data_IF_414858821261
#
_entry.id   IF_414858821261
#
_cell.length_a   1.000
_cell.length_b   1.000
_cell.length_c   1.000
_cell.angle_alpha   90.00
_cell.angle_beta   90.00
_cell.angle_gamma   90.00
#
_symmetry.space_group_name_H-M   'P 1'
#
loop_
_entity.id
_entity.type
_entity.pdbx_description
1 polymer ?
#
# COMPACT_ATOMS: atom_id res chain seq x y z
N UNK A 1 8.60 14.49 11.01
CA UNK A 1 7.78 13.55 11.79
C UNK A 1 7.47 12.74 10.76
N UNK A 2 7.11 11.81 11.04
CA UNK A 2 6.46 10.34 10.00
C UNK A 2 5.11 10.50 9.22
N UNK A 3 4.27 10.95 10.58
CA UNK A 3 2.85 10.82 10.49
C UNK A 3 2.03 11.06 8.83
N UNK A 4 2.67 12.27 7.94
CA UNK A 4 2.27 12.26 6.73
C UNK A 4 2.75 11.57 5.70
N UNK A 5 3.72 10.33 6.45
CA UNK A 5 4.33 9.20 4.96
C UNK A 5 3.51 7.97 5.37
N UNK A 6 3.34 7.81 6.50
CA UNK A 6 2.88 6.35 6.90
C UNK A 6 1.17 6.67 7.06
N UNK A 7 0.41 6.81 6.68
CA UNK A 7 -1.40 6.95 7.17
C UNK A 7 -2.01 6.34 7.96
N UNK A 8 -1.27 5.74 8.72
CA UNK A 8 -1.49 4.91 9.87
C UNK A 8 -1.08 5.26 10.92
N UNK A 9 0.33 6.12 11.23
CA UNK A 9 0.89 6.51 12.31
C UNK A 9 0.27 7.81 12.72
N UNK A 10 -0.19 7.93 14.02
CA UNK A 10 -1.41 9.33 14.44
C UNK A 10 -2.57 9.63 14.09
N UNK A 11 -3.42 8.48 13.31
CA UNK A 11 -4.59 8.44 12.90
C UNK A 11 -5.50 7.84 12.79
N UNK A 12 -6.66 8.19 12.97
CA UNK A 12 -7.85 6.88 13.28
C UNK A 12 -8.03 6.22 11.55
N UNK A 13 -7.13 5.75 11.12
CA UNK A 13 -7.32 4.93 9.81
C UNK A 13 -7.55 3.63 10.48
N UNK A 14 -7.04 2.78 11.51
CA UNK A 14 -6.97 1.56 11.64
C UNK A 14 -8.14 1.52 11.85
N UNK A 15 -8.26 2.31 13.16
CA UNK A 15 -9.92 2.30 14.04
C UNK A 15 -11.11 2.35 12.92
N UNK A 16 -11.18 3.09 11.65
CA UNK A 16 -11.91 3.29 11.06
C UNK A 16 -12.10 2.33 10.08
N UNK A 17 -10.97 1.28 9.94
CA UNK A 17 -10.96 0.18 9.40
C UNK A 17 -11.56 -0.81 9.59
N UNK A 18 -11.23 -0.75 11.05
CA UNK A 18 -11.44 -2.01 11.99
C UNK A 18 -13.54 -2.21 12.02
N UNK A 19 -13.34 -0.84 12.46
CA UNK A 19 -15.09 -0.60 12.70
C UNK A 19 -16.07 -0.82 11.25
N UNK A 20 -15.20 -0.56 10.41
CA UNK A 20 -15.73 -0.98 8.98
C UNK A 20 -15.85 -2.60 8.34
N UNK A 21 -14.88 -3.58 9.11
CA UNK A 21 -14.48 -4.78 8.95
C UNK A 21 -13.77 -5.31 7.91
N UNK A 22 -13.03 -4.01 7.51
CA UNK A 22 -11.93 -3.74 6.04
C UNK A 22 -11.00 -5.14 6.62
N UNK A 23 -10.81 -6.07 5.71
CA UNK A 23 -10.00 -6.87 5.37
C UNK A 23 -8.77 -6.55 4.54
N UNK A 24 -8.69 -5.94 3.28
CA UNK A 24 -8.71 -5.75 2.10
C UNK A 24 -8.20 -4.21 1.94
N UNK A 25 -7.67 -3.65 1.50
CA UNK A 25 -7.59 -2.39 1.27
C UNK A 25 -6.53 -2.23 0.30
N UNK A 26 -6.76 -0.67 -1.10
CA UNK A 26 -6.41 -0.97 -2.64
C UNK A 26 -5.43 0.57 -2.08
N UNK A 27 -3.96 0.34 -2.13
CA UNK A 27 -3.27 1.80 -2.27
C UNK A 27 -2.89 2.12 -2.80
N UNK A 28 -3.47 3.92 -3.33
CA UNK A 28 -3.11 4.11 -4.60
C UNK A 28 -2.55 5.67 -4.25
N UNK A 29 -2.14 6.47 -5.22
CA UNK A 29 -1.22 7.61 -5.18
C UNK A 29 0.26 8.15 -5.39
N UNK A 30 0.69 9.01 -4.54
CA UNK A 30 1.96 9.47 -5.19
C UNK A 30 2.71 9.76 -3.42
N UNK A 31 3.61 9.42 -3.66
CA UNK A 31 5.08 9.05 -4.30
C UNK A 31 4.80 7.63 -3.74
N UNK A 32 5.45 6.47 -4.94
CA UNK A 32 5.78 5.08 -4.48
C UNK A 32 6.34 4.80 -3.57
N UNK A 33 7.76 5.46 -3.39
CA UNK A 33 8.64 5.02 -2.69
C UNK A 33 8.31 5.47 -1.05
N UNK A 34 7.49 6.34 -1.09
CA UNK A 34 6.97 7.33 0.39
C UNK A 34 5.42 7.07 0.63
N UNK A 35 4.87 7.82 0.72
CA UNK A 35 3.23 7.66 1.42
C UNK A 35 2.91 6.05 0.99
N UNK A 36 2.76 5.28 -0.20
CA UNK A 36 1.84 4.39 -0.82
C UNK A 36 3.12 3.39 -0.12
N UNK A 37 4.40 2.99 -0.22
CA UNK A 37 5.18 2.38 0.08
C UNK A 37 4.95 1.61 1.78
N UNK A 38 5.05 2.85 2.38
CA UNK A 38 4.95 2.86 4.05
C UNK A 38 3.30 2.33 4.21
N UNK A 39 2.40 3.05 3.83
CA UNK A 39 1.09 2.97 3.91
C UNK A 39 0.64 1.41 4.05
N UNK A 40 1.15 1.15 2.62
CA UNK A 40 0.91 -0.60 1.95
C UNK A 40 1.26 -1.68 3.42
N UNK A 41 2.91 -1.22 3.03
CA UNK A 41 3.49 -1.66 4.21
C UNK A 41 3.04 -2.12 6.00
N UNK A 42 2.36 -0.56 6.57
CA UNK A 42 1.94 -0.87 7.44
C UNK A 42 0.56 -1.42 7.93
N UNK A 43 -0.20 -1.33 6.33
CA UNK A 43 -1.24 -2.48 6.17
C UNK A 43 -1.25 -3.69 6.38
N UNK A 44 -0.23 -4.05 5.58
CA UNK A 44 -0.01 -5.60 5.50
C UNK A 44 0.78 -6.07 6.80
N UNK A 45 1.67 -5.25 7.67
CA UNK A 45 1.89 -5.55 9.00
C UNK A 45 0.72 -5.87 10.27
N UNK A 46 -0.21 -5.30 9.88
CA UNK A 46 -1.78 -4.75 10.56
C UNK A 46 -2.53 -6.28 10.19
N UNK A 47 -2.07 -7.18 9.24
CA UNK A 47 -2.94 -8.47 8.95
C UNK A 47 -3.80 -8.04 7.66
N UNK A 48 -3.63 -6.96 7.21
CA UNK A 48 -4.78 -6.49 5.81
C UNK A 48 -3.99 -7.10 4.82
N UNK A 49 -5.06 -7.71 3.74
CA UNK A 49 -4.47 -7.99 2.26
C UNK A 49 -4.26 -6.47 1.53
N UNK A 50 -3.23 -6.26 0.54
CA UNK A 50 -2.97 -5.28 0.26
C UNK A 50 -2.59 -5.35 -1.18
N UNK A 51 -3.82 -4.86 -1.88
CA UNK A 51 -3.57 -4.44 -3.41
C UNK A 51 -3.18 -3.21 -3.88
N UNK A 52 -2.03 -3.11 -4.82
CA UNK A 52 -1.97 -2.47 -5.07
C UNK A 52 -1.44 -2.45 -6.64
N UNK A 53 -2.72 -1.23 -7.20
CA UNK A 53 -2.54 -1.49 -9.09
C UNK A 53 -1.40 -0.31 -9.03
N UNK A 54 -0.62 -1.19 -10.27
CA UNK A 54 0.95 -0.13 -10.74
C UNK A 54 0.55 1.01 -11.67
N UNK A 55 -0.46 1.30 -12.10
CA UNK A 55 -1.10 2.35 -13.25
C UNK A 55 -1.96 3.08 -12.08
N UNK A 56 -1.94 3.21 -10.53
CA UNK A 56 -2.81 4.15 -9.93
C UNK A 56 -1.57 4.86 -8.66
N UNK A 57 -0.14 4.20 -8.94
CA UNK A 57 0.88 4.54 -8.17
C UNK A 57 1.76 5.50 -8.92
N UNK A 58 2.82 6.70 -8.46
CA UNK A 58 3.45 7.44 -9.24
C UNK A 58 4.75 7.46 -8.46
N UNK A 59 5.75 8.13 -8.94
CA UNK A 59 7.10 8.77 -8.61
C UNK A 59 7.61 9.46 -9.44
N UNK A 60 8.79 9.97 -8.83
CA UNK A 60 9.58 11.09 -10.34
C UNK A 60 9.67 10.33 -10.98
N UNK A 61 10.47 8.90 -10.82
CA UNK A 61 11.45 8.01 -12.02
C UNK A 61 10.29 7.02 -12.68
N UNK A 62 10.44 6.32 -13.88
CA UNK A 62 10.04 4.57 -13.97
C UNK A 62 10.96 4.02 -12.88
N UNK A 63 11.94 3.94 -12.86
CA UNK A 63 13.12 3.27 -11.51
C UNK A 63 12.20 3.08 -10.86
N UNK A 64 11.91 4.29 -10.00
CA UNK A 64 11.46 4.16 -8.46
C UNK A 64 10.45 3.25 -8.86
N UNK A 65 8.98 3.51 -9.67
CA UNK A 65 7.92 2.71 -9.32
C UNK A 65 8.25 1.45 -9.37
N UNK A 66 9.04 0.69 -10.41
CA UNK A 66 9.39 -0.51 -10.65
C UNK A 66 10.03 -0.88 -9.14
N UNK A 67 10.82 -0.50 -8.80
CA UNK A 67 11.38 -0.96 -7.63
C UNK A 67 10.95 -0.81 -6.76
N UNK A 68 9.34 -0.50 -6.47
CA UNK A 68 8.28 -0.22 -5.56
C UNK A 68 7.73 -1.45 -5.50
N UNK A 69 7.25 -1.55 -7.00
CA UNK A 69 6.38 -2.85 -7.31
C UNK A 69 7.06 -4.23 -6.95
N UNK A 70 8.52 -4.58 -7.23
CA UNK A 70 9.27 -5.37 -7.10
C UNK A 70 9.39 -5.81 -5.34
N UNK A 71 9.73 -4.55 -4.23
CA UNK A 71 9.74 -4.45 -3.43
C UNK A 71 8.81 -5.08 -2.50
N UNK A 72 7.59 -4.59 -3.00
CA UNK A 72 6.56 -5.42 -2.24
C UNK A 72 5.86 -6.68 -2.23
N UNK A 73 6.16 -7.26 -3.62
CA UNK A 73 6.00 -9.03 -3.51
C UNK A 73 7.07 -9.32 -3.30
N UNK A 74 8.11 -8.98 -2.84
CA UNK A 74 9.42 -9.80 -2.69
C UNK A 74 9.97 -9.28 -0.99
N UNK A 75 9.34 -8.33 -0.53
CA UNK A 75 10.07 -8.16 1.18
C UNK A 75 9.11 -9.77 1.63
N UNK A 76 10.70 -9.49 2.51
CA UNK A 76 10.33 -11.03 3.85
C UNK A 76 8.52 -10.65 4.74
N UNK A 77 8.38 -11.40 4.45
CA UNK A 77 7.58 -12.05 5.74
C UNK A 77 6.44 -11.58 5.17
N UNK A 78 5.76 -9.74 4.90
CA UNK A 78 4.69 -9.37 4.25
C UNK A 78 4.40 -9.78 3.13
N UNK A 79 5.38 -9.99 2.26
CA UNK A 79 5.41 -10.24 0.83
C UNK A 79 4.00 -10.78 0.76
N UNK A 80 3.79 -11.53 1.22
CA UNK A 80 2.31 -12.68 0.26
C UNK A 80 1.11 -11.61 0.88
N UNK A 81 1.42 -10.88 1.49
CA UNK A 81 -0.16 -9.51 1.59
C UNK A 81 -0.16 -8.96 0.38
N UNK A 82 0.80 -8.91 -0.48
CA UNK A 82 0.27 -7.83 -1.32
C UNK A 82 -0.09 -8.10 -2.96
N UNK A 83 -1.01 -7.77 -3.59
CA UNK A 83 -0.99 -8.38 -4.64
C UNK A 83 -0.70 -6.65 -5.34
N UNK A 84 -0.24 -7.01 -7.02
CA UNK A 84 0.00 -6.03 -7.83
C UNK A 84 -1.48 -5.95 -8.81
N UNK A 85 -1.43 -5.22 -9.35
CA UNK A 85 -2.38 -5.11 -10.47
C UNK A 85 -2.75 -4.37 -10.81
N UNK A 86 -3.95 -3.81 -12.07
CA UNK A 86 -3.86 -2.41 -12.73
C UNK A 86 -5.29 -2.48 -12.67
N UNK A 87 -5.59 -1.07 -12.43
CA UNK A 87 -6.75 -0.25 -12.22
C UNK A 87 -8.22 -0.90 -12.58
N UNK A 88 -8.20 -1.50 -14.14
CA UNK A 88 -9.42 -2.38 -14.68
C UNK A 88 -9.48 -3.37 -14.23
N UNK A 89 -8.89 -4.09 -13.69
CA UNK A 89 -8.77 -5.49 -12.90
C UNK A 89 -8.87 -5.52 -11.77
N UNK A 90 -9.39 -4.64 -10.94
CA UNK A 90 -10.22 -4.79 -9.91
C UNK A 90 -11.35 -4.34 -9.84
N UNK A 91 -12.12 -5.43 -8.91
CA UNK A 91 -13.65 -5.42 -8.74
C UNK A 91 -14.10 -5.02 -7.11
N UNK A 92 -14.84 -4.54 -7.34
CA UNK A 92 -15.84 -4.45 -5.65
C UNK A 92 -16.76 -5.66 -5.43
#
# INVERSE_FOLDING_TARGET
>A
MLAGVDKFVGTDLEKILKEKGAKTVIVVGTAAHGAVLYTASAAAMRGMKVIVPVDGVSADTTYIEQYVAWHLVNVPVIGPAFTLTTIDQITF
#
